data_IF_910183931286
#
_entry.id   IF_910183931286
#
_cell.length_a   1.000
_cell.length_b   1.000
_cell.length_c   1.000
_cell.angle_alpha   90.00
_cell.angle_beta   90.00
_cell.angle_gamma   90.00
#
_symmetry.space_group_name_H-M   'P 1'
#
loop_
_entity.id
_entity.type
_entity.pdbx_description
1 polymer ?
#
# COMPACT_ATOMS: atom_id res chain seq x y z
N UNK A 1 10.25 -1.00 -5.83
CA UNK A 1 10.50 -0.18 -6.52
C UNK A 1 9.71 -0.43 -7.96
N UNK A 2 9.94 0.10 -9.32
CA UNK A 2 9.17 -0.79 -10.00
C UNK A 2 9.59 0.43 -11.46
N UNK A 3 8.71 0.06 -12.59
CA UNK A 3 9.32 0.88 -13.59
C UNK A 3 7.53 2.01 -14.34
N UNK A 4 7.83 3.24 -14.32
CA UNK A 4 6.51 4.15 -14.70
C UNK A 4 5.86 3.49 -16.09
N UNK A 5 4.70 3.03 -16.48
CA UNK A 5 3.99 2.75 -17.57
C UNK A 5 3.22 4.16 -17.94
N UNK A 6 2.80 4.78 -16.88
CA UNK A 6 1.59 5.77 -17.45
C UNK A 6 2.45 6.97 -16.61
N UNK A 7 1.65 8.55 -17.48
CA UNK A 7 1.95 9.31 -16.49
C UNK A 7 0.84 10.58 -16.89
N UNK A 8 0.04 11.07 -15.60
CA UNK A 8 -0.88 11.74 -15.97
C UNK A 8 -0.64 12.97 -15.10
N UNK A 9 -1.46 14.54 -15.62
CA UNK A 9 -0.85 15.63 -15.23
C UNK A 9 -0.96 16.11 -13.26
N UNK A 10 -1.34 14.95 -12.72
CA UNK A 10 -0.78 15.29 -11.34
C UNK A 10 -0.35 13.84 -10.73
N UNK A 11 -0.55 12.30 -11.26
CA UNK A 11 -0.19 11.22 -11.03
C UNK A 11 0.76 10.72 -11.94
N UNK A 12 1.32 9.24 -11.68
CA UNK A 12 1.88 8.23 -12.11
C UNK A 12 1.47 6.92 -11.80
N UNK A 13 1.80 6.09 -12.72
CA UNK A 13 1.63 4.93 -12.47
C UNK A 13 2.50 3.66 -12.60
N UNK A 14 2.92 3.10 -11.80
CA UNK A 14 3.84 2.45 -11.48
C UNK A 14 4.07 0.78 -11.56
N UNK A 15 4.08 -0.15 -12.80
CA UNK A 15 4.49 -1.44 -12.43
C UNK A 15 5.42 -1.79 -11.24
N UNK A 16 5.31 -2.37 -10.45
CA UNK A 16 6.22 -3.58 -10.19
C UNK A 16 6.01 -5.00 -10.12
N UNK A 17 7.32 -5.82 -9.63
CA UNK A 17 6.86 -6.90 -9.78
C UNK A 17 6.76 -7.92 -8.70
N UNK A 18 6.13 -6.81 -7.70
CA UNK A 18 6.08 -7.41 -6.28
C UNK A 18 4.42 -7.58 -5.46
N UNK A 19 3.94 -6.39 -6.33
CA UNK A 19 2.93 -5.73 -5.54
C UNK A 19 1.85 -5.43 -7.14
N UNK A 20 2.38 -5.68 -8.48
CA UNK A 20 1.30 -5.34 -9.52
C UNK A 20 1.48 -3.76 -9.82
N UNK A 21 0.75 -3.14 -9.99
CA UNK A 21 0.71 -1.96 -10.30
C UNK A 21 -0.03 -0.97 -9.11
N UNK A 22 0.61 0.02 -9.02
CA UNK A 22 0.41 0.95 -8.31
C UNK A 22 0.29 2.50 -8.90
N UNK A 23 -0.20 3.88 -8.23
CA UNK A 23 -0.92 4.90 -8.11
C UNK A 23 0.09 5.69 -7.46
N UNK A 24 1.12 6.50 -7.82
CA UNK A 24 1.90 7.50 -7.10
C UNK A 24 1.95 8.86 -7.52
N UNK A 25 1.95 9.53 -6.31
CA UNK A 25 2.14 11.62 -6.61
C UNK A 25 3.47 11.28 -7.71
N UNK A 26 3.14 12.46 -8.63
CA UNK A 26 4.35 12.67 -9.14
C UNK A 26 4.69 14.67 -8.29
N UNK A 27 5.46 13.96 -7.57
CA UNK A 27 6.42 15.14 -6.59
C UNK A 27 7.72 15.68 -7.38
N UNK A 28 7.81 14.42 -8.52
CA UNK A 28 9.61 15.21 -9.32
C UNK A 28 8.96 14.70 -10.79
N UNK A 29 9.99 15.55 -11.62
CA UNK A 29 9.59 14.84 -13.11
C UNK A 29 10.27 13.71 -13.08
N UNK A 30 9.32 12.80 -13.50
CA UNK A 30 9.54 10.74 -14.33
C UNK A 30 9.16 11.48 -15.42
N UNK A 31 9.40 10.40 -16.08
CA UNK A 31 9.31 9.71 -17.84
C UNK A 31 8.68 8.32 -17.72
N UNK A 32 8.31 8.09 -19.07
CA UNK A 32 7.56 6.50 -19.01
C UNK A 32 9.03 5.66 -19.56
N UNK A 33 9.23 5.00 -18.48
CA UNK A 33 10.55 3.67 -18.30
C UNK A 33 11.33 4.42 -17.55
N UNK A 34 11.56 5.28 -16.35
CA UNK A 34 11.77 5.57 -15.20
C UNK A 34 11.70 4.13 -14.50
N UNK A 35 12.87 3.51 -14.08
CA UNK A 35 12.53 3.11 -12.59
C UNK A 35 13.15 3.80 -11.30
N UNK A 36 11.76 3.38 -10.72
CA UNK A 36 11.82 4.87 -9.42
C UNK A 36 11.62 3.74 -7.84
N UNK A 37 12.43 4.27 -6.71
CA UNK A 37 11.74 3.82 -5.73
C UNK A 37 11.12 4.67 -4.84
N UNK A 38 9.98 3.98 -4.25
CA UNK A 38 9.01 4.47 -3.29
C UNK A 38 8.73 3.91 -1.91
N UNK A 39 9.24 4.90 -1.19
CA UNK A 39 8.71 4.58 -0.04
C UNK A 39 7.10 5.02 0.55
N UNK A 40 6.52 4.34 1.21
CA UNK A 40 5.36 4.46 2.44
C UNK A 40 5.41 3.91 3.60
N UNK A 41 4.65 4.83 4.64
CA UNK A 41 5.15 4.78 5.65
C UNK A 41 4.08 4.17 6.44
N UNK A 42 4.04 2.72 7.18
CA UNK A 42 3.28 2.34 7.95
C UNK A 42 2.22 2.46 8.44
N UNK A 43 2.11 4.03 9.20
CA UNK A 43 0.94 4.23 10.02
C UNK A 43 -0.39 5.08 9.02
N UNK A 44 0.07 5.24 7.18
CA UNK A 44 -0.81 5.44 5.96
C UNK A 44 -1.53 4.21 5.59
N UNK A 45 -0.85 3.21 5.68
CA UNK A 45 -1.68 1.62 5.63
C UNK A 45 -2.89 1.18 6.25
N UNK A 46 -4.19 1.70 5.69
CA UNK A 46 -5.04 0.51 6.34
C UNK A 46 -5.17 -0.53 5.86
N UNK A 47 -6.08 -1.15 6.73
CA UNK A 47 -6.45 -2.44 6.65
C UNK A 47 -8.03 -2.90 7.11
N UNK A 48 -8.28 -4.54 6.20
CA UNK A 48 -9.58 -4.78 6.65
C UNK A 48 -9.96 -6.29 5.46
N UNK A 49 -10.85 -7.20 6.28
CA UNK A 49 -11.08 -7.91 5.65
C UNK A 49 -12.14 -7.87 4.49
N UNK A 50 -12.49 -7.06 4.08
CA UNK A 50 -12.87 -6.34 2.86
C UNK A 50 -12.61 -5.64 2.13
N UNK A 51 -12.53 -5.74 1.12
CA UNK A 51 -12.19 -4.80 -0.51
C UNK A 51 -13.16 -3.93 -0.76
N UNK A 52 -12.34 -2.25 -0.06
CA UNK A 52 -13.18 -0.67 -0.13
C UNK A 52 -13.44 -0.69 -1.43
N UNK A 53 -14.59 -0.04 -1.88
CA UNK A 53 -14.53 0.44 -3.54
C UNK A 53 -14.08 1.81 -3.98
N UNK A 54 -12.45 1.65 -3.66
CA UNK A 54 -11.99 2.85 -3.82
C UNK A 54 -11.16 3.63 -5.22
N UNK A 55 -11.46 4.55 -5.23
CA UNK A 55 -11.01 5.19 -6.26
C UNK A 55 -9.90 4.79 -7.14
N UNK A 56 -9.42 3.49 -7.95
CA UNK A 56 -8.24 3.13 -8.39
C UNK A 56 -7.11 4.32 -9.00
N UNK A 57 -7.55 5.32 -9.11
CA UNK A 57 -6.87 7.10 -9.52
C UNK A 57 -6.14 7.32 -8.42
N UNK A 58 -6.96 7.48 -7.31
CA UNK A 58 -6.29 7.62 -5.93
C UNK A 58 -5.93 7.08 -4.90
N UNK A 59 -6.28 5.69 -5.07
CA UNK A 59 -6.04 4.50 -3.93
C UNK A 59 -5.72 3.20 -4.79
N UNK A 60 -4.71 3.39 -3.96
CA UNK A 60 -3.88 1.68 -4.19
C UNK A 60 -4.53 0.53 -3.37
N UNK A 61 -4.61 -0.43 -3.76
CA UNK A 61 -5.14 -1.26 -2.82
C UNK A 61 -4.88 -2.77 -3.50
N UNK A 62 -4.44 -3.86 -2.44
CA UNK A 62 -3.89 -4.66 -2.90
C UNK A 62 -4.13 -5.39 -1.62
N UNK A 63 -4.50 -7.14 -2.21
CA UNK A 63 -4.78 -8.13 -1.25
C UNK A 63 -3.03 -9.00 -0.68
N UNK A 64 -4.02 -9.21 0.62
CA UNK A 64 -2.36 -10.16 0.93
C UNK A 64 -3.18 -11.27 2.51
N UNK A 65 -2.39 -12.05 2.93
CA UNK A 65 -2.05 -12.80 4.06
C UNK A 65 -1.68 -12.22 5.07
N UNK A 66 -2.35 -11.88 6.37
CA UNK A 66 -1.95 -11.82 7.53
C UNK A 66 -0.65 -12.95 8.09
N UNK A 67 0.52 -12.70 7.96
CA UNK A 67 1.62 -13.36 8.33
C UNK A 67 1.79 -13.39 10.15
N UNK A 68 1.72 -12.10 10.49
CA UNK A 68 1.84 -12.27 11.77
C UNK A 68 0.70 -10.52 12.93
N UNK A 69 0.74 -11.19 13.82
CA UNK A 69 0.18 -10.14 14.60
C UNK A 69 1.18 -9.87 15.82
N UNK A 70 1.20 -8.48 16.10
CA UNK A 70 1.96 -8.49 17.59
C UNK A 70 0.62 -7.15 18.22
N UNK A 71 0.04 -7.60 20.10
CA UNK A 71 -0.44 -6.42 20.27
C UNK A 71 0.17 -5.74 21.18
N UNK A 72 -0.20 -4.17 21.06
CA UNK A 72 0.80 -3.46 21.48
C UNK A 72 -0.69 -2.77 22.82
N UNK A 73 -1.40 -3.27 23.25
CA UNK A 73 -1.72 -2.61 24.23
C UNK A 73 -2.87 -1.29 23.66
N UNK A 74 -2.59 -0.44 22.82
CA UNK A 74 -3.59 0.86 21.96
C UNK A 74 -3.86 0.56 20.69
N UNK A 75 -3.01 -0.20 20.16
CA UNK A 75 -3.10 -0.82 18.46
C UNK A 75 -2.76 -2.39 18.54
N UNK A 76 -3.17 -3.01 17.49
CA UNK A 76 -2.58 -4.18 16.64
C UNK A 76 -1.64 -3.84 15.79
N UNK A 77 -0.55 -4.30 15.56
CA UNK A 77 0.24 -4.31 14.75
C UNK A 77 0.36 -5.77 13.76
N UNK A 78 0.16 -5.40 12.46
CA UNK A 78 -0.13 -6.30 11.70
C UNK A 78 1.04 -6.84 10.45
N UNK A 79 1.28 -7.64 10.03
CA UNK A 79 2.48 -8.19 9.28
C UNK A 79 1.97 -8.52 7.96
N UNK A 80 1.94 -8.21 7.01
CA UNK A 80 1.40 -8.79 6.09
C UNK A 80 1.98 -9.06 4.74
N UNK A 81 1.74 -10.32 4.43
CA UNK A 81 2.57 -11.09 3.17
C UNK A 81 1.60 -11.02 1.48
N UNK A 82 1.87 -10.66 0.80
CA UNK A 82 1.22 -10.49 -0.63
C UNK A 82 1.53 -11.84 -1.33
N UNK A 83 0.32 -11.82 -2.26
CA UNK A 83 0.83 -13.23 -3.36
C UNK A 83 2.04 -13.07 -3.32
N UNK A 84 2.79 -12.08 -4.28
CA UNK A 84 4.18 -12.00 -4.86
C UNK A 84 5.46 -11.93 -3.73
N UNK A 85 5.22 -12.48 -2.78
CA UNK A 85 6.01 -12.39 -1.21
C UNK A 85 6.82 -11.12 -0.93
N UNK A 86 5.49 -9.93 -1.34
CA UNK A 86 6.18 -8.42 -0.63
C UNK A 86 5.74 -8.48 1.23
N UNK A 87 6.33 -8.24 1.64
CA UNK A 87 5.81 -7.64 3.09
C UNK A 87 5.89 -6.36 3.21
N UNK A 88 4.42 -5.83 4.29
CA UNK A 88 4.09 -4.75 4.67
C UNK A 88 3.48 -5.19 5.83
N UNK A 89 3.49 -3.72 6.09
CA UNK A 89 3.86 -3.44 7.91
C UNK A 89 2.89 -2.20 8.30
N UNK A 90 1.43 -2.67 9.59
CA UNK A 90 0.60 -1.39 9.38
C UNK A 90 -0.12 -1.93 10.90
N UNK A 91 -0.60 -1.10 11.52
CA UNK A 91 -1.67 -1.08 12.73
C UNK A 91 -3.02 -0.62 12.60
N UNK A 92 -3.86 -1.31 13.75
CA UNK A 92 -5.00 -0.82 13.57
C UNK A 92 -5.19 -0.39 15.13
N UNK A 93 -5.45 0.65 15.62
CA UNK A 93 -5.88 1.12 16.96
C UNK A 93 -6.86 0.24 17.44
N UNK A 94 -7.10 0.18 18.69
CA UNK A 94 -8.54 -0.65 19.59
C UNK A 94 -9.52 0.95 19.58
N UNK A 95 -9.72 1.14 18.96
CA UNK A 95 -11.07 2.48 19.00
C UNK A 95 -11.86 1.72 19.34
N UNK A 96 -12.39 1.86 20.93
CA UNK A 96 -13.74 1.27 21.21
C UNK A 96 -14.66 1.99 20.60
N UNK A 97 -15.76 1.68 19.66
CA UNK A 97 -16.60 2.13 18.91
C UNK A 97 -17.58 1.53 17.84
N UNK A 98 -18.24 0.61 18.40
CA UNK A 98 -19.36 0.20 18.06
C UNK A 98 -19.49 -0.23 16.07
N UNK A 99 -18.34 -1.20 15.81
CA UNK A 99 -18.32 -1.31 14.62
C UNK A 99 -18.47 -3.12 14.95
N UNK A 100 -19.79 -3.40 13.85
CA UNK A 100 -19.37 -4.94 13.93
C UNK A 100 -18.59 -5.83 12.90
N UNK A 101 -17.56 -4.67 12.51
CA UNK A 101 -15.90 -5.48 11.59
C UNK A 101 -15.99 -6.73 12.54
N UNK A 102 -15.60 -7.57 11.90
CA UNK A 102 -15.14 -8.90 12.81
C UNK A 102 -13.88 -8.60 12.95
N UNK A 103 -12.90 -8.76 13.70
CA UNK A 103 -11.51 -8.80 14.09
C UNK A 103 -10.41 -9.06 13.06
N UNK A 104 -9.85 -9.12 12.80
CA UNK A 104 -8.45 -9.58 11.58
C UNK A 104 -7.56 -10.71 12.09
N UNK A 105 -7.48 -12.04 12.00
CA UNK A 105 -7.12 -12.87 12.75
C UNK A 105 -5.60 -13.18 12.15
N UNK A 106 -4.67 -13.70 12.63
CA UNK A 106 -3.81 -14.51 11.98
C UNK A 106 -4.02 -15.03 10.94
N UNK A 107 -3.69 -15.73 9.82
CA UNK A 107 -3.78 -16.22 8.59
C UNK A 107 -5.27 -15.38 7.60
N UNK A 108 -6.00 -14.75 8.05
CA UNK A 108 -6.92 -14.29 7.57
C UNK A 108 -6.59 -13.67 5.95
N UNK A 109 -7.60 -13.52 5.23
CA UNK A 109 -6.81 -12.71 4.00
C UNK A 109 -7.77 -11.47 4.31
N UNK A 110 -7.03 -10.58 3.54
CA UNK A 110 -7.46 -9.27 4.39
C UNK A 110 -6.57 -8.05 3.02
N UNK A 111 -7.00 -7.08 2.88
CA UNK A 111 -6.66 -5.90 1.74
C UNK A 111 -6.08 -4.84 2.28
N UNK A 112 -5.18 -4.64 1.78
CA UNK A 112 -4.48 -3.14 2.64
C UNK A 112 -4.60 -2.12 1.30
N UNK A 113 -4.67 -0.52 2.08
CA UNK A 113 -4.63 0.47 0.94
C UNK A 113 -4.11 1.62 1.60
N UNK A 114 -4.19 2.07 0.60
CA UNK A 114 -3.40 3.96 0.87
C UNK A 114 -3.65 4.70 -0.21
N UNK A 115 -3.43 6.16 0.51
CA UNK A 115 -3.71 7.11 -0.50
C UNK A 115 -1.90 6.92 -1.56
N UNK A 116 -2.70 7.45 -3.16
CA UNK A 116 -1.60 7.84 -4.21
C UNK A 116 -0.39 9.08 -3.45
N UNK A 117 -0.89 9.62 -3.02
CA UNK A 117 -0.05 11.15 -1.83
C UNK A 117 0.35 10.47 -0.98
N UNK A 118 0.40 9.60 0.00
CA UNK A 118 0.99 8.67 0.73
C UNK A 118 2.33 8.20 0.53
N UNK A 119 2.22 8.15 -0.92
CA UNK A 119 3.77 7.46 -1.24
C UNK A 119 4.46 8.41 -1.97
N UNK A 120 6.13 8.35 -1.20
CA UNK A 120 7.01 9.35 -1.46
C UNK A 120 8.43 8.57 -2.65
N UNK A 121 8.51 9.58 -3.73
CA UNK A 121 9.89 8.34 -4.40
C UNK A 121 10.82 9.57 -3.83
N UNK A 122 12.17 8.40 -3.94
CA UNK A 122 13.12 8.60 -2.82
C UNK A 122 14.19 7.77 -3.98
N UNK A 123 14.11 7.64 -5.36
CA UNK A 123 15.09 7.68 -5.81
C UNK A 123 14.38 7.51 -7.51
N UNK A 124 15.37 8.00 -8.69
CA UNK A 124 14.74 8.33 -9.73
C UNK A 124 16.22 7.79 -10.70
N UNK A 125 15.96 6.47 -11.35
CA UNK A 125 16.98 6.10 -11.77
C UNK A 125 16.46 6.20 -13.44
N UNK A 126 16.60 7.13 -14.46
CA UNK A 126 16.22 6.55 -15.63
C UNK A 126 17.14 6.58 -16.16
N UNK A 127 17.19 6.31 -17.87
CA UNK A 127 18.40 6.47 -18.79
C UNK A 127 18.63 8.03 -19.20
N UNK A 128 19.82 8.13 -19.23
CA UNK A 128 20.30 9.92 -19.23
C UNK A 128 19.89 9.91 -20.70
#
# INVERSE_FOLDING_TARGET
>A
EGEIIEITEKRAVMQTSDIGKITVDLDKELKIGDHIKVTLRPEKIHISKKAQSLDSSKWNCISGKVDQMVYTGSHTRFIIKTEYGRIFRTFKQHAKYFTDEEPIQWEDNVFIWWHADDSFIVEVNGDK
#
